data_IF_111811535560
#
_entry.id   IF_111811535560
#
_cell.length_a   1.000
_cell.length_b   1.000
_cell.length_c   1.000
_cell.angle_alpha   90.00
_cell.angle_beta   90.00
_cell.angle_gamma   90.00
#
_symmetry.space_group_name_H-M   'P 1'
#
loop_
_entity.id
_entity.type
_entity.pdbx_description
1 polymer ?
#
# COMPACT_ATOMS: atom_id res chain seq x y z
N UNK A 1 -31.82 73.95 16.51
CA UNK A 1 -32.71 75.38 16.23
C UNK A 1 -31.76 76.52 16.48
N UNK A 2 -31.76 77.83 16.40
CA UNK A 2 -31.22 78.80 16.61
C UNK A 2 -32.13 79.23 18.01
N UNK A 3 -31.36 80.04 18.98
CA UNK A 3 -31.86 80.17 19.92
C UNK A 3 -31.13 81.74 20.83
N UNK A 4 -31.81 82.54 21.48
CA UNK A 4 -31.13 83.76 21.34
C UNK A 4 -31.73 85.40 20.62
N UNK A 5 -31.59 86.58 21.50
CA UNK A 5 -32.24 87.68 20.64
C UNK A 5 -31.70 87.89 19.24
N UNK A 6 -30.34 87.59 19.07
CA UNK A 6 -30.13 87.45 17.59
C UNK A 6 -30.37 86.59 16.78
N UNK A 7 -31.37 85.67 17.14
CA UNK A 7 -31.43 84.46 16.35
C UNK A 7 -31.51 84.34 14.77
N UNK A 8 -33.05 85.37 14.92
CA UNK A 8 -32.99 85.93 13.34
C UNK A 8 -32.03 86.34 12.74
N UNK A 9 -30.63 86.64 13.30
CA UNK A 9 -30.04 87.75 12.03
C UNK A 9 -29.24 86.48 11.39
N UNK A 10 -28.98 85.34 11.91
CA UNK A 10 -28.27 84.33 11.05
C UNK A 10 -29.06 82.99 10.12
N UNK A 11 -29.18 82.47 9.28
CA UNK A 11 -29.56 82.00 8.38
C UNK A 11 -28.80 80.47 8.59
N UNK A 12 -29.20 79.24 9.03
CA UNK A 12 -29.09 77.65 8.91
C UNK A 12 -29.12 77.43 7.44
N UNK A 13 -28.04 77.29 6.70
CA UNK A 13 -28.11 76.86 5.53
C UNK A 13 -28.19 74.85 6.17
N UNK A 14 -28.71 74.34 6.04
CA UNK A 14 -28.61 72.94 5.95
C UNK A 14 -28.20 72.44 4.91
N UNK A 15 -26.83 71.76 5.26
CA UNK A 15 -26.10 70.82 3.93
C UNK A 15 -26.68 69.42 3.96
N UNK A 16 -27.57 69.35 3.02
CA UNK A 16 -28.48 68.26 2.22
C UNK A 16 -28.39 67.03 2.93
N UNK A 17 -27.47 66.99 2.87
CA UNK A 17 -26.41 65.45 3.29
C UNK A 17 -24.94 65.75 3.15
N UNK A 18 -24.06 65.34 4.05
CA UNK A 18 -22.55 64.97 3.37
C UNK A 18 -22.56 63.15 3.73
N UNK A 19 -22.20 62.99 2.45
CA UNK A 19 -21.70 61.37 1.73
C UNK A 19 -20.75 61.47 1.97
N UNK A 20 -20.00 60.66 2.85
CA UNK A 20 -18.59 59.98 2.67
C UNK A 20 -18.27 58.80 2.25
N UNK A 21 -17.38 58.13 0.97
CA UNK A 21 -17.03 57.44 0.61
C UNK A 21 -15.57 56.73 1.53
N UNK A 22 -15.95 55.96 2.22
CA UNK A 22 -15.44 55.00 3.52
C UNK A 22 -15.12 53.76 2.49
N UNK A 23 -13.58 53.66 2.05
CA UNK A 23 -12.89 52.10 1.89
C UNK A 23 -13.08 51.30 2.79
N UNK A 24 -13.68 49.80 2.63
CA UNK A 24 -13.90 49.16 3.18
C UNK A 24 -12.66 48.58 3.68
N UNK A 25 -12.14 48.27 4.92
CA UNK A 25 -10.90 47.59 5.65
C UNK A 25 -10.48 46.38 5.41
N UNK A 26 -9.54 45.49 5.15
CA UNK A 26 -9.20 44.15 5.28
C UNK A 26 -9.24 43.13 6.42
N UNK A 27 -10.40 42.12 6.14
CA UNK A 27 -9.82 41.36 7.32
C UNK A 27 -9.25 39.57 6.44
N UNK A 28 -8.26 39.00 7.07
CA UNK A 28 -7.48 38.45 6.88
C UNK A 28 -7.78 37.12 7.57
N UNK A 29 -8.25 36.21 6.84
CA UNK A 29 -8.38 34.12 7.03
C UNK A 29 -6.64 34.23 7.23
N UNK A 30 -6.45 33.53 8.46
CA UNK A 30 -4.72 32.78 8.35
C UNK A 30 -5.60 31.64 8.71
N UNK A 31 -5.15 30.29 8.06
CA UNK A 31 -5.33 29.04 8.19
C UNK A 31 -4.12 28.51 9.46
N UNK A 32 -4.16 27.53 10.21
CA UNK A 32 -3.17 27.22 10.61
C UNK A 32 -2.23 26.22 9.72
N UNK A 33 -1.46 26.20 10.20
CA UNK A 33 -0.34 24.73 9.28
C UNK A 33 -0.79 23.37 9.79
N UNK A 34 -1.03 22.62 9.14
CA UNK A 34 -1.63 21.03 9.21
C UNK A 34 -0.91 20.17 8.29
N UNK A 35 -0.77 19.10 9.30
CA UNK A 35 -0.43 17.83 8.43
C UNK A 35 -0.97 16.30 8.25
N UNK A 36 -1.07 15.76 7.01
CA UNK A 36 -1.57 14.26 7.09
C UNK A 36 -0.97 13.72 6.56
N UNK A 37 -1.20 12.31 6.69
CA UNK A 37 -0.60 11.07 5.97
C UNK A 37 -1.82 11.04 4.51
N UNK A 38 -1.02 10.37 3.17
CA UNK A 38 -1.61 9.99 2.27
C UNK A 38 -2.26 8.87 2.83
N UNK A 39 -4.13 8.58 2.08
CA UNK A 39 -5.00 8.06 2.24
C UNK A 39 -5.46 8.43 3.15
N UNK A 40 -5.34 9.00 4.18
CA UNK A 40 -6.17 9.74 5.77
C UNK A 40 -6.93 10.49 5.42
N UNK A 41 -7.92 10.87 6.33
CA UNK A 41 -8.92 12.48 5.73
C UNK A 41 -8.44 12.89 6.63
N UNK A 42 -8.88 14.41 5.95
CA UNK A 42 -8.36 15.36 6.52
C UNK A 42 -8.81 15.91 7.70
N UNK A 43 -7.56 16.00 9.04
CA UNK A 43 -8.01 16.55 10.12
C UNK A 43 -9.14 17.97 9.97
N UNK A 44 -9.36 18.10 11.36
CA UNK A 44 -10.26 19.50 11.84
C UNK A 44 -9.27 20.46 11.14
N UNK A 45 -9.10 21.41 9.87
CA UNK A 45 -9.04 22.08 9.88
C UNK A 45 -9.27 23.44 10.47
N UNK A 46 -8.32 24.23 11.17
CA UNK A 46 -8.60 25.61 11.99
C UNK A 46 -7.96 27.01 11.45
N UNK A 47 -8.29 28.12 12.12
CA UNK A 47 -7.50 29.62 12.12
C UNK A 47 -8.52 30.93 12.41
N UNK A 48 -7.61 31.44 12.16
CA UNK A 48 -8.41 32.75 12.62
C UNK A 48 -8.32 33.80 11.66
N UNK A 49 -9.12 34.97 11.61
CA UNK A 49 -9.56 36.11 11.32
C UNK A 49 -8.74 37.75 11.88
N UNK A 50 -7.57 38.28 10.97
CA UNK A 50 -7.01 39.52 11.27
C UNK A 50 -7.67 40.43 10.74
N UNK A 51 -7.34 42.01 11.32
CA UNK A 51 -6.99 42.91 10.45
C UNK A 51 -8.28 43.77 11.01
N UNK A 52 -8.69 43.26 12.16
CA UNK A 52 -9.83 44.21 12.42
C UNK A 52 -9.68 45.82 13.53
N UNK A 53 -10.28 46.69 12.79
CA UNK A 53 -9.49 47.77 13.40
C UNK A 53 -10.99 48.38 14.87
N UNK A 54 -10.26 49.89 15.19
CA UNK A 54 -11.18 50.33 16.75
C UNK A 54 -11.24 49.63 17.99
N UNK A 55 -10.38 48.30 18.05
CA UNK A 55 -10.76 47.53 19.04
C UNK A 55 -11.87 46.48 18.80
N UNK A 56 -12.45 46.58 17.48
CA UNK A 56 -13.21 45.45 17.38
C UNK A 56 -12.92 44.00 17.32
N UNK A 57 -13.80 42.93 17.24
CA UNK A 57 -13.35 42.11 17.15
C UNK A 57 -14.47 40.85 16.42
N UNK A 58 -14.26 40.07 15.89
CA UNK A 58 -14.86 38.77 14.41
C UNK A 58 -16.32 38.88 15.17
N UNK A 59 -16.78 38.85 16.87
CA UNK A 59 -18.44 39.15 17.04
C UNK A 59 -18.86 40.24 16.69
N UNK A 60 -18.03 41.22 16.71
CA UNK A 60 -18.47 42.95 16.70
C UNK A 60 -18.42 42.97 15.59
N UNK A 61 -17.99 42.64 14.47
CA UNK A 61 -17.73 43.21 12.83
C UNK A 61 -18.24 42.10 11.92
N UNK A 62 -18.20 40.76 12.41
CA UNK A 62 -19.04 40.10 10.98
C UNK A 62 -20.52 39.28 11.93
N UNK A 63 -20.80 38.73 11.20
CA UNK A 63 -21.86 37.81 11.07
C UNK A 63 -21.45 36.05 10.07
N UNK A 64 -22.17 35.40 10.47
CA UNK A 64 -21.94 33.48 10.07
C UNK A 64 -21.15 32.83 10.83
N UNK A 65 -20.43 32.04 10.61
CA UNK A 65 -19.49 30.75 11.11
C UNK A 65 -18.41 31.03 10.49
N UNK A 66 -17.32 31.18 10.84
CA UNK A 66 -16.02 30.80 10.52
C UNK A 66 -15.52 29.40 10.38
N UNK A 67 -15.11 29.18 8.80
CA UNK A 67 -14.93 27.70 8.33
C UNK A 67 -13.31 27.88 7.44
N UNK A 68 -12.80 26.58 8.19
CA UNK A 68 -11.73 26.38 6.80
C UNK A 68 -11.83 24.77 6.19
N UNK A 69 -11.84 25.35 5.27
CA UNK A 69 -12.24 23.95 4.76
C UNK A 69 -10.65 23.70 3.16
N UNK A 70 -10.42 22.83 2.92
CA UNK A 70 -9.02 22.23 1.89
C UNK A 70 -9.94 20.92 0.58
N UNK A 71 -9.62 21.71 -0.36
CA UNK A 71 -9.91 20.89 -1.77
C UNK A 71 -9.08 19.52 -1.54
N UNK A 72 -8.46 18.93 -1.26
CA UNK A 72 -7.84 18.10 -0.76
C UNK A 72 -8.58 16.87 -0.02
N UNK A 73 -8.57 15.41 -0.74
CA UNK A 73 -9.59 14.58 -0.11
C UNK A 73 -8.54 13.36 -0.04
N UNK A 74 -8.88 12.67 0.95
CA UNK A 74 -7.71 11.56 1.16
C UNK A 74 -6.92 10.72 0.41
N UNK A 75 -7.53 11.10 -1.23
CA UNK A 75 -6.69 10.51 -2.48
C UNK A 75 -5.73 11.22 -3.04
N UNK A 76 -5.72 12.74 -2.46
CA UNK A 76 -4.71 13.68 -3.13
C UNK A 76 -2.90 13.09 -2.62
N UNK A 77 -2.06 12.83 -3.72
CA UNK A 77 -0.84 12.84 -3.95
C UNK A 77 -0.31 13.67 -2.50
N UNK A 78 1.51 13.34 -2.17
CA UNK A 78 2.06 13.91 -1.17
C UNK A 78 2.61 15.26 -1.81
N UNK A 79 2.38 16.12 -1.01
CA UNK A 79 2.31 17.55 -1.46
C UNK A 79 1.89 18.75 -0.68
N UNK A 80 1.62 19.79 -1.01
CA UNK A 80 1.40 21.35 -0.16
C UNK A 80 -0.38 21.62 -1.07
N UNK A 81 -0.94 21.65 -0.09
CA UNK A 81 -2.15 22.17 -0.46
C UNK A 81 -3.17 23.82 0.49
N UNK A 82 -4.04 24.11 -0.21
CA UNK A 82 -4.40 25.27 -0.09
C UNK A 82 -5.77 24.90 1.12
N UNK A 83 -5.69 25.81 2.30
CA UNK A 83 -6.80 25.80 3.39
C UNK A 83 -7.37 27.08 2.86
N UNK A 84 -8.80 27.63 2.57
CA UNK A 84 -9.30 28.35 2.46
C UNK A 84 -10.60 29.00 3.35
N UNK A 85 -10.08 29.79 4.21
CA UNK A 85 -11.32 30.34 5.12
C UNK A 85 -12.34 31.29 4.45
N UNK A 86 -13.64 30.92 5.19
CA UNK A 86 -14.66 31.26 4.67
C UNK A 86 -16.45 31.45 5.78
N UNK A 87 -17.37 31.72 5.45
CA UNK A 87 -18.45 31.33 5.96
C UNK A 87 -18.95 32.99 6.88
N UNK A 88 -17.72 34.00 6.82
CA UNK A 88 -18.91 34.92 7.28
C UNK A 88 -18.71 36.19 6.07
N UNK A 89 -19.53 37.44 6.65
CA UNK A 89 -19.75 38.25 6.07
C UNK A 89 -19.75 39.24 7.13
N UNK A 90 -19.09 40.25 6.69
CA UNK A 90 -18.65 41.58 7.29
C UNK A 90 -20.28 42.72 7.15
N UNK A 91 -20.30 43.02 8.74
CA UNK A 91 -21.27 44.23 9.24
C UNK A 91 -21.01 45.24 8.64
N UNK A 92 -22.34 45.78 8.35
CA UNK A 92 -22.10 47.37 7.39
C UNK A 92 -21.73 47.84 6.12
N UNK A 93 -21.03 46.73 5.64
CA UNK A 93 -19.85 46.62 4.47
C UNK A 93 -18.41 47.36 5.02
N UNK A 94 -18.03 47.51 6.15
CA UNK A 94 -16.92 47.98 6.77
C UNK A 94 -15.88 47.39 6.36
N UNK A 95 -15.66 45.77 6.04
CA UNK A 95 -14.64 45.35 5.60
C UNK A 95 -14.85 44.16 4.61
N UNK A 96 -13.87 44.03 3.93
CA UNK A 96 -13.08 42.79 2.47
C UNK A 96 -12.47 41.80 3.10
N UNK A 97 -12.70 40.67 2.35
CA UNK A 97 -11.80 39.80 3.05
C UNK A 97 -11.22 38.87 2.27
N UNK A 98 -9.74 38.84 2.46
CA UNK A 98 -9.11 38.25 2.04
C UNK A 98 -8.64 36.92 2.34
N UNK A 99 -7.94 35.91 1.63
CA UNK A 99 -6.73 34.89 2.26
C UNK A 99 -5.48 35.32 2.75
N UNK A 100 -5.10 34.61 3.45
CA UNK A 100 -3.61 35.16 4.02
C UNK A 100 -2.50 34.41 2.45
N UNK A 101 -1.95 34.91 2.67
CA UNK A 101 -0.65 34.14 1.67
C UNK A 101 -0.26 32.46 1.85
N UNK A 102 -0.13 32.70 3.29
CA UNK A 102 0.43 31.44 3.50
C UNK A 102 -0.67 29.85 3.62
N UNK A 103 -1.92 30.44 3.56
CA UNK A 103 -3.22 29.54 3.52
C UNK A 103 -3.14 28.63 1.70
N UNK A 104 -2.20 29.12 0.86
CA UNK A 104 -2.06 28.54 -0.45
C UNK A 104 -1.43 27.17 0.66
N UNK A 105 -0.61 26.75 1.20
CA UNK A 105 0.61 25.84 1.64
C UNK A 105 0.18 25.11 2.83
N UNK A 106 -0.99 25.73 3.34
CA UNK A 106 -1.48 25.18 5.08
C UNK A 106 -1.64 23.65 5.17
N UNK A 107 -1.97 22.81 4.12
CA UNK A 107 -2.10 21.88 3.94
C UNK A 107 -1.10 20.59 3.75
N UNK A 108 -0.04 20.00 4.61
CA UNK A 108 1.04 19.37 3.88
C UNK A 108 0.67 17.98 4.13
N UNK A 109 0.61 16.84 2.87
CA UNK A 109 0.16 15.91 2.77
C UNK A 109 1.77 15.02 2.63
N UNK A 110 1.97 13.85 3.64
CA UNK A 110 3.52 13.24 3.27
C UNK A 110 2.91 11.56 2.76
N UNK A 111 4.10 10.98 2.24
CA UNK A 111 3.70 10.04 1.65
C UNK A 111 3.24 8.81 2.63
N UNK A 112 2.42 7.67 2.63
CA UNK A 112 2.30 6.85 3.52
C UNK A 112 2.94 5.86 3.57
N UNK A 113 3.87 5.34 4.37
CA UNK A 113 5.31 3.96 4.63
C UNK A 113 4.02 2.96 4.72
N UNK A 114 4.57 2.00 3.92
CA UNK A 114 4.15 0.81 3.89
C UNK A 114 5.21 -0.27 3.66
N UNK A 115 5.38 -1.55 4.30
CA UNK A 115 6.43 -2.59 4.36
C UNK A 115 5.72 -3.80 3.21
N UNK A 116 6.68 -3.60 2.62
CA UNK A 116 6.39 -5.27 1.23
C UNK A 116 7.28 -6.00 1.78
N UNK A 117 6.38 -7.48 1.48
CA UNK A 117 7.46 -8.77 1.93
C UNK A 117 7.28 -9.33 0.58
N UNK A 118 8.22 -9.73 0.12
CA UNK A 118 8.32 -10.67 -0.89
C UNK A 118 8.66 -12.09 -0.23
N UNK A 119 7.26 -13.07 -0.49
CA UNK A 119 7.28 -14.43 0.09
C UNK A 119 8.38 -15.57 -0.96
N UNK A 120 8.48 -16.57 0.62
CA UNK A 120 9.98 -17.24 0.32
C UNK A 120 8.83 -18.23 -0.84
N UNK A 121 9.97 -18.40 -2.17
CA UNK A 121 9.31 -19.81 -2.54
C UNK A 121 10.19 -20.86 -3.06
N UNK A 122 10.28 -21.97 -3.76
CA UNK A 122 10.94 -22.80 -3.96
C UNK A 122 10.54 -24.09 -5.35
N UNK A 123 12.18 -23.70 -6.21
CA UNK A 123 11.71 -25.12 -7.46
C UNK A 123 12.93 -25.62 -7.40
N UNK A 124 12.75 -27.10 -7.95
CA UNK A 124 13.94 -27.39 -8.47
C UNK A 124 14.67 -27.29 -9.89
N UNK A 125 16.05 -27.90 -9.42
CA UNK A 125 16.80 -27.39 -10.51
C UNK A 125 16.36 -27.96 -11.36
N UNK A 126 16.58 -27.01 -13.11
CA UNK A 126 16.26 -26.78 -14.33
C UNK A 126 14.75 -26.43 -14.56
N UNK A 127 13.99 -26.40 -13.51
CA UNK A 127 12.61 -25.80 -13.21
C UNK A 127 12.93 -23.94 -13.72
N UNK A 128 11.89 -23.41 -14.49
CA UNK A 128 11.96 -22.30 -14.36
C UNK A 128 11.55 -21.67 -12.90
N UNK A 129 11.64 -20.29 -12.66
CA UNK A 129 11.78 -19.79 -11.67
C UNK A 129 9.59 -19.29 -11.46
N UNK A 130 9.19 -19.63 -9.85
CA UNK A 130 7.89 -19.66 -10.05
C UNK A 130 7.39 -18.06 -9.72
N UNK A 131 6.22 -17.81 -10.50
CA UNK A 131 5.31 -16.40 -10.09
C UNK A 131 6.31 -15.81 -8.49
N UNK A 132 6.66 -14.87 -8.45
CA UNK A 132 6.95 -14.33 -7.38
C UNK A 132 5.14 -13.62 -6.64
N UNK A 133 5.11 -13.30 -5.26
CA UNK A 133 4.12 -12.51 -4.75
C UNK A 133 4.58 -12.44 -4.04
N UNK A 134 3.70 -11.01 -2.86
CA UNK A 134 3.80 -10.20 -1.58
C UNK A 134 2.91 -10.22 -1.18
N UNK A 135 2.92 -10.31 0.24
CA UNK A 135 1.98 -9.51 1.42
C UNK A 135 2.77 -8.00 1.87
N UNK A 136 2.14 -7.23 2.56
CA UNK A 136 2.09 -5.96 3.20
C UNK A 136 2.18 -5.68 4.25
N UNK A 137 2.19 -4.54 4.87
CA UNK A 137 1.81 -4.30 6.29
C UNK A 137 1.83 -2.69 6.74
N UNK A 138 1.15 -1.83 7.19
CA UNK A 138 1.31 -0.34 7.01
C UNK A 138 -0.69 0.09 7.64
N UNK A 139 -0.38 1.36 7.42
CA UNK A 139 -2.06 2.05 7.56
C UNK A 139 -2.78 1.49 6.35
N UNK A 140 -4.19 1.31 6.04
CA UNK A 140 -5.02 1.27 5.60
C UNK A 140 -4.94 2.80 4.69
N UNK A 141 -4.78 2.15 3.29
CA UNK A 141 -4.56 3.54 2.58
C UNK A 141 -6.09 2.65 1.46
N UNK A 142 -7.20 4.05 1.21
CA UNK A 142 -8.23 3.51 0.28
C UNK A 142 -7.45 3.05 -1.29
N UNK A 143 -8.13 2.31 -1.52
CA UNK A 143 -8.25 1.37 -2.98
C UNK A 143 -6.23 0.48 -3.39
N UNK A 144 -5.62 0.65 -1.86
CA UNK A 144 -4.49 -0.05 -2.09
C UNK A 144 -4.80 -1.47 -2.27
N UNK A 145 -4.62 -2.39 -3.24
CA UNK A 145 -4.69 -3.22 -3.03
C UNK A 145 -3.52 -4.68 -3.59
N UNK A 146 -3.02 -5.60 -3.28
CA UNK A 146 -2.06 -6.73 -3.50
C UNK A 146 -1.92 -6.68 -5.19
N UNK A 147 -3.06 -6.91 -5.98
CA UNK A 147 -2.76 -6.52 -7.07
C UNK A 147 -2.16 -5.08 -8.05
N UNK A 148 -2.26 -4.19 -7.05
CA UNK A 148 -1.86 -2.80 -7.54
C UNK A 148 -0.40 -2.77 -7.12
N UNK A 149 0.00 -3.67 -5.75
CA UNK A 149 1.47 -4.04 -5.49
C UNK A 149 2.47 -4.42 -6.42
N UNK A 150 1.55 -5.68 -6.84
CA UNK A 150 1.99 -6.05 -7.87
C UNK A 150 2.73 -6.01 -9.09
N UNK A 151 2.01 -4.90 -9.51
CA UNK A 151 1.65 -3.58 -10.31
C UNK A 151 3.43 -2.52 -10.39
N UNK A 152 3.23 -2.00 -9.08
CA UNK A 152 4.05 -1.49 -8.94
C UNK A 152 5.43 -1.74 -8.13
N UNK A 153 5.50 -3.71 -8.04
CA UNK A 153 6.85 -3.79 -7.46
C UNK A 153 7.65 -4.39 -8.43
N UNK A 154 8.60 -3.90 -9.29
CA UNK A 154 9.90 -4.82 -10.14
C UNK A 154 10.52 -5.90 -9.18
N UNK A 155 10.31 -6.96 -9.23
CA UNK A 155 10.84 -8.02 -8.46
C UNK A 155 12.34 -8.68 -9.36
N UNK A 156 13.61 -8.95 -8.61
CA UNK A 156 14.73 -8.97 -9.27
C UNK A 156 15.29 -10.51 -8.25
N UNK A 157 15.65 -11.54 -9.34
CA UNK A 157 16.88 -12.50 -8.31
C UNK A 157 17.79 -12.86 -9.67
N UNK A 158 18.68 -13.41 -9.14
CA UNK A 158 20.03 -13.55 -9.93
C UNK A 158 19.68 -14.80 -10.31
N UNK A 159 18.67 -15.85 -9.91
CA UNK A 159 18.47 -17.29 -9.99
C UNK A 159 17.90 -17.50 -11.31
N UNK A 160 18.72 -18.14 -12.16
CA UNK A 160 18.34 -18.85 -13.96
C UNK A 160 17.93 -20.49 -13.41
N UNK A 161 16.59 -20.59 -14.75
CA UNK A 161 16.21 -22.20 -14.48
C UNK A 161 17.67 -23.58 -14.38
N UNK A 162 18.54 -22.91 -14.43
CA UNK A 162 19.73 -23.89 -14.80
C UNK A 162 20.96 -23.84 -13.29
N UNK A 163 20.30 -22.32 -12.38
CA UNK A 163 21.13 -22.47 -10.83
C UNK A 163 21.10 -23.73 -10.15
N UNK A 164 22.48 -24.12 -9.40
CA UNK A 164 22.34 -25.15 -9.04
C UNK A 164 21.98 -25.02 -7.45
N UNK A 165 21.60 -25.75 -6.74
CA UNK A 165 20.67 -26.21 -5.20
C UNK A 165 21.66 -25.02 -4.10
N UNK A 166 20.49 -24.38 -3.64
CA UNK A 166 20.99 -22.76 -3.00
C UNK A 166 20.05 -21.99 -2.90
N UNK A 167 20.21 -21.08 -1.76
CA UNK A 167 19.02 -19.97 -1.50
C UNK A 167 19.77 -18.57 -2.37
N UNK A 168 18.68 -18.32 -3.10
CA UNK A 168 18.75 -16.96 -3.94
C UNK A 168 17.81 -16.03 -2.92
N UNK A 169 18.23 -15.23 -3.27
CA UNK A 169 17.49 -13.62 -3.26
C UNK A 169 16.51 -12.89 -4.06
N UNK A 170 15.21 -12.60 -3.92
CA UNK A 170 14.39 -12.27 -4.74
C UNK A 170 14.25 -10.89 -3.75
N UNK A 171 14.83 -10.16 -4.31
CA UNK A 171 14.65 -8.64 -4.10
C UNK A 171 13.78 -7.97 -4.67
N UNK A 172 13.39 -6.70 -4.77
CA UNK A 172 12.04 -5.89 -5.60
C UNK A 172 12.33 -4.59 -5.25
N UNK A 173 12.40 -3.53 -5.85
CA UNK A 173 12.01 -2.07 -5.58
C UNK A 173 10.58 -1.71 -6.08
N UNK A 174 9.81 -0.66 -5.25
CA UNK A 174 8.51 -0.87 -5.48
C UNK A 174 8.44 1.01 -5.50
N UNK A 175 7.57 1.19 -6.35
CA UNK A 175 7.16 2.59 -6.33
C UNK A 175 5.67 2.34 -6.83
N UNK A 176 4.72 3.71 -5.65
CA UNK A 176 4.16 4.01 -6.41
C UNK A 176 3.51 5.08 -5.70
N UNK A 177 2.15 5.99 -6.64
CA UNK A 177 2.10 7.23 -5.93
C UNK A 177 1.38 7.43 -4.57
N UNK A 178 2.00 8.24 -4.12
CA UNK A 178 1.69 8.75 -2.23
C UNK A 178 1.87 7.51 -1.42
N UNK A 179 2.89 6.72 -2.43
CA UNK A 179 3.53 6.00 -1.23
C UNK A 179 5.25 5.74 -0.78
N UNK A 180 5.83 5.80 0.33
CA UNK A 180 6.87 5.49 0.96
C UNK A 180 7.20 3.29 0.82
N UNK A 181 7.56 2.73 -0.06
CA UNK A 181 8.05 1.79 0.08
C UNK A 181 8.88 0.89 0.67
N UNK A 182 8.77 0.04 1.89
CA UNK A 182 10.25 -0.40 1.98
C UNK A 182 9.91 -1.97 1.35
N UNK A 183 10.60 -2.39 1.05
CA UNK A 183 10.94 -3.57 0.81
C UNK A 183 11.79 -4.78 1.23
N UNK A 184 10.96 -5.84 2.00
CA UNK A 184 11.90 -6.81 2.43
C UNK A 184 11.57 -7.85 1.74
N UNK A 185 13.43 -8.27 0.92
CA UNK A 185 13.36 -9.43 0.11
C UNK A 185 13.04 -10.54 0.57
N UNK A 186 12.16 -11.35 -0.38
CA UNK A 186 12.18 -12.64 -0.38
C UNK A 186 13.12 -14.07 -0.62
N UNK A 187 13.51 -15.11 -0.50
CA UNK A 187 13.86 -16.36 -0.48
C UNK A 187 13.65 -17.31 -1.80
N UNK A 188 14.10 -17.39 -2.76
CA UNK A 188 14.45 -18.64 -3.73
C UNK A 188 15.14 -19.91 -3.57
N UNK A 189 14.36 -20.78 -3.28
CA UNK A 189 15.44 -21.95 -2.90
C UNK A 189 15.16 -22.75 -3.67
N UNK A 190 16.58 -23.47 -4.49
CA UNK A 190 16.76 -24.17 -5.52
C UNK A 190 17.34 -25.47 -4.90
N UNK A 191 15.96 -26.14 -5.19
CA UNK A 191 16.33 -27.89 -4.23
C UNK A 191 17.10 -28.80 -5.99
N UNK A 192 18.12 -29.48 -5.30
CA UNK A 192 18.52 -30.39 -6.21
C UNK A 192 17.66 -31.78 -5.27
N UNK A 193 17.03 -32.40 -6.30
CA UNK A 193 16.14 -33.57 -5.87
C UNK A 193 16.30 -34.67 -6.75
N UNK A 194 17.84 -34.91 -7.62
CA UNK A 194 18.37 -36.22 -7.97
C UNK A 194 18.64 -37.00 -6.85
N UNK A 195 18.13 -38.15 -7.18
CA UNK A 195 18.76 -39.50 -6.23
C UNK A 195 20.79 -39.53 -6.08
N UNK A 196 20.84 -39.52 -4.47
CA UNK A 196 21.84 -39.29 -3.74
C UNK A 196 22.64 -40.33 -4.13
N UNK A 197 23.57 -40.88 -5.66
CA UNK A 197 24.01 -41.99 -5.56
C UNK A 197 24.65 -42.42 -4.67
N UNK A 198 24.23 -43.63 -3.32
CA UNK A 198 25.50 -43.62 -2.57
C UNK A 198 26.54 -44.21 -2.78
N UNK A 199 27.89 -44.39 -2.81
CA UNK A 199 28.85 -44.60 -3.04
C UNK A 199 28.87 -46.72 -2.91
N UNK A 200 28.49 -46.92 -3.92
CA UNK A 200 28.86 -48.11 -4.13
C UNK A 200 30.34 -48.92 -3.01
N UNK A 201 29.63 -49.81 -2.22
CA UNK A 201 30.93 -50.12 -1.36
C UNK A 201 32.12 -50.77 -2.23
N UNK A 202 33.23 -49.91 -2.37
CA UNK A 202 34.11 -50.12 -2.70
C UNK A 202 34.44 -51.91 -2.14
N UNK A 203 34.40 -53.00 -2.88
CA UNK A 203 35.03 -54.31 -2.56
C UNK A 203 36.54 -53.85 -1.93
N UNK A 204 36.57 -54.30 -1.12
CA UNK A 204 38.01 -54.61 0.40
C UNK A 204 38.28 -55.49 -0.72
N UNK A 205 39.35 -56.11 -1.64
CA UNK A 205 39.59 -57.19 -2.01
C UNK A 205 40.03 -58.43 -1.14
N UNK A 206 39.42 -59.15 -0.75
CA UNK A 206 39.78 -60.34 0.78
C UNK A 206 41.32 -60.58 0.50
N UNK A 207 42.23 -59.98 0.96
CA UNK A 207 44.11 -60.95 0.71
C UNK A 207 43.76 -61.85 0.16
N UNK A 208 44.01 -62.22 -0.53
CA UNK A 208 44.25 -63.66 -1.18
C UNK A 208 45.54 -64.34 -0.08
N UNK A 209 45.42 -65.16 0.51
CA UNK A 209 45.76 -66.18 1.61
C UNK A 209 47.11 -67.02 1.02
N UNK A 210 47.94 -65.79 1.55
CA UNK A 210 49.21 -66.39 1.52
C UNK A 210 49.65 -68.17 2.28
N UNK A 211 50.36 -68.52 1.53
CA UNK A 211 50.07 -69.88 2.16
C UNK A 211 51.42 -70.30 3.12
N UNK A 212 51.74 -70.79 4.33
CA UNK A 212 52.22 -70.70 5.73
C UNK A 212 53.99 -70.88 5.69
N UNK A 213 54.60 -69.64 6.22
CA UNK A 213 55.90 -70.30 6.34
C UNK A 213 56.27 -69.83 7.51
N UNK A 214 57.12 -71.25 7.92
CA UNK A 214 57.48 -71.34 9.30
C UNK A 214 58.83 -70.68 9.88
N UNK A 215 58.81 -69.99 10.92
CA UNK A 215 60.41 -69.26 11.91
C UNK A 215 59.46 -68.83 12.69
N UNK A 216 59.81 -69.04 14.34
CA UNK A 216 59.74 -68.52 15.50
C UNK A 216 60.98 -67.23 15.69
N UNK A 217 59.60 -66.64 16.23
CA UNK A 217 60.84 -66.20 17.79
C UNK A 217 60.39 -64.42 17.88
N UNK A 218 59.82 -64.14 19.43
CA UNK A 218 59.49 -63.43 19.94
C UNK A 218 59.81 -61.47 20.01
N UNK A 219 59.10 -60.70 20.15
CA UNK A 219 58.79 -59.48 21.21
C UNK A 219 58.54 -58.28 20.47
N UNK A 220 57.20 -58.00 21.49
CA UNK A 220 56.98 -56.12 21.74
C UNK A 220 55.84 -55.28 21.07
N UNK A 221 55.25 -55.16 21.58
CA UNK A 221 54.42 -54.26 21.02
C UNK A 221 55.11 -52.63 20.69
N UNK A 222 54.24 -51.67 20.58
CA UNK A 222 53.58 -50.32 21.52
C UNK A 222 51.81 -50.11 20.68
N UNK A 223 51.53 -49.65 21.64
CA UNK A 223 49.25 -49.64 21.55
C UNK A 223 49.73 -47.96 21.09
N UNK A 224 48.79 -47.74 19.93
CA UNK A 224 48.32 -46.46 19.19
C UNK A 224 47.13 -46.99 19.31
N UNK A 225 46.38 -45.65 20.26
CA UNK A 225 44.73 -45.39 20.28
C UNK A 225 44.58 -44.26 19.12
N UNK A 226 43.75 -45.03 18.41
CA UNK A 226 42.96 -43.76 17.75
C UNK A 226 41.37 -43.88 17.66
N UNK A 227 40.67 -43.30 18.15
CA UNK A 227 38.98 -43.49 18.17
C UNK A 227 38.52 -42.18 17.31
N UNK A 228 37.60 -42.67 16.51
CA UNK A 228 36.73 -41.42 16.27
C UNK A 228 35.23 -42.42 16.18
N UNK A 229 34.33 -42.14 16.31
CA UNK A 229 33.29 -43.09 15.82
C UNK A 229 32.33 -42.14 15.05
N UNK A 230 32.23 -43.11 14.05
CA UNK A 230 30.94 -42.57 13.23
C UNK A 230 30.00 -42.74 13.90
N UNK A 231 28.83 -41.03 13.98
CA UNK A 231 27.39 -41.32 13.91
C UNK A 231 26.93 -40.88 12.92
N UNK A 232 25.82 -42.28 12.13
CA UNK A 232 24.95 -42.01 11.12
C UNK A 232 23.65 -41.79 11.48
N UNK A 233 23.09 -40.69 11.50
CA UNK A 233 21.78 -40.23 11.46
C UNK A 233 20.75 -40.19 10.28
N UNK A 234 19.82 -41.13 10.12
CA UNK A 234 19.04 -41.52 9.18
C UNK A 234 17.65 -40.51 9.39
N UNK A 235 17.92 -39.91 9.18
CA UNK A 235 15.95 -39.02 8.58
C UNK A 235 15.53 -39.74 7.43
N UNK A 236 14.79 -40.87 7.70
CA UNK A 236 13.29 -40.57 6.72
C UNK A 236 12.22 -40.23 6.67
N UNK A 237 12.34 -39.01 5.40
CA UNK A 237 11.34 -38.41 4.30
C UNK A 237 9.98 -39.46 4.10
N UNK A 238 8.81 -39.21 5.03
CA UNK A 238 7.64 -39.85 4.41
C UNK A 238 7.23 -39.10 3.05
N UNK A 239 7.47 -39.63 1.90
CA UNK A 239 6.51 -39.30 0.79
C UNK A 239 5.45 -38.89 0.38
N UNK A 240 4.70 -39.94 1.27
CA UNK A 240 3.19 -39.93 0.90
C UNK A 240 2.62 -38.37 1.70
N UNK A 241 3.23 -37.87 3.31
CA UNK A 241 3.14 -36.71 3.67
C UNK A 241 3.19 -35.57 2.58
N UNK A 242 4.13 -35.69 1.72
CA UNK A 242 4.52 -34.56 1.14
C UNK A 242 3.42 -34.60 -0.08
N UNK A 243 2.96 -35.69 -0.63
CA UNK A 243 2.43 -35.35 -1.89
C UNK A 243 0.98 -35.01 -1.42
N UNK A 244 0.15 -35.71 0.30
CA UNK A 244 -0.80 -34.71 0.78
C UNK A 244 -0.96 -32.93 0.94
N UNK A 245 0.29 -32.75 1.32
CA UNK A 245 0.53 -31.39 1.86
C UNK A 245 0.31 -30.62 0.75
N UNK A 246 1.01 -30.95 -0.85
CA UNK A 246 0.60 -30.74 -1.95
C UNK A 246 -0.50 -30.56 -2.56
N UNK A 247 -1.13 -31.45 -2.29
CA UNK A 247 -2.63 -31.66 -2.84
C UNK A 247 -3.67 -31.45 -2.21
N UNK A 248 -3.16 -30.92 -0.97
CA UNK A 248 -4.27 -29.93 0.12
C UNK A 248 -4.70 -28.59 -0.36
N UNK A 249 -3.28 -28.17 -1.05
CA UNK A 249 -3.39 -26.63 -1.98
C UNK A 249 -4.33 -26.74 -2.95
N UNK A 250 -4.86 -27.72 -3.61
CA UNK A 250 -5.64 -27.64 -5.08
C UNK A 250 -7.42 -28.41 -4.17
N UNK A 251 -7.96 -27.06 -3.24
CA UNK A 251 -9.01 -27.79 -3.46
C UNK A 251 -9.98 -27.30 -4.70
N UNK A 252 -10.31 -28.18 -4.93
CA UNK A 252 -11.66 -28.02 -5.89
C UNK A 252 -12.49 -27.60 -5.61
N UNK A 253 -12.49 -25.91 -6.70
CA UNK A 253 -13.95 -25.13 -6.59
C UNK A 253 -15.06 -26.25 -6.85
N UNK A 254 -15.50 -26.78 -6.11
CA UNK A 254 -17.06 -26.96 -6.49
C UNK A 254 -17.60 -25.37 -7.12
N UNK A 255 -17.89 -26.49 -8.19
CA UNK A 255 -18.74 -24.85 -9.24
C UNK A 255 -20.23 -25.36 -9.30
N UNK A 256 -20.81 -24.82 -8.32
CA UNK A 256 -22.11 -24.61 -8.04
C UNK A 256 -22.86 -23.65 -8.86
N UNK A 257 -23.13 -24.59 -10.20
CA UNK A 257 -23.84 -24.09 -11.44
C UNK A 257 -24.49 -25.09 -12.16
N UNK A 258 -25.48 -24.86 -11.79
CA UNK A 258 -27.16 -25.80 -12.34
C UNK A 258 -26.63 -25.62 -13.79
N UNK A 259 -26.48 -27.37 -14.13
CA UNK A 259 -27.18 -27.46 -15.36
C UNK A 259 -28.48 -27.93 -15.75
N UNK A 260 -29.74 -27.30 -15.48
CA UNK A 260 -30.81 -27.55 -15.76
C UNK A 260 -30.86 -28.14 -17.53
N UNK A 261 -30.95 -28.99 -17.91
CA UNK A 261 -31.81 -29.77 -18.99
C UNK A 261 -32.30 -29.06 -18.89
N UNK A 262 -32.84 -28.92 -21.02
CA UNK A 262 -33.99 -28.42 -21.25
C UNK A 262 -34.93 -29.49 -21.44
N UNK A 263 -36.58 -29.04 -20.96
CA UNK A 263 -37.37 -29.88 -21.19
C UNK A 263 -37.41 -30.54 -22.32
N UNK A 264 -37.76 -31.95 -22.69
CA UNK A 264 -37.84 -32.49 -23.67
C UNK A 264 -39.66 -31.83 -24.61
N UNK A 265 -39.27 -31.41 -25.92
CA UNK A 265 -40.16 -31.30 -26.82
C UNK A 265 -41.33 -31.99 -27.12
N UNK A 266 -42.30 -31.78 -26.85
CA UNK A 266 -43.31 -32.89 -27.37
C UNK A 266 -43.57 -32.40 -28.36
N UNK A 267 -43.79 -33.90 -29.30
CA UNK A 267 -44.88 -33.53 -30.53
C UNK A 267 -45.99 -33.18 -30.55
N UNK A 268 -46.74 -32.22 -31.19
CA UNK A 268 -47.94 -32.31 -31.37
C UNK A 268 -47.83 -30.72 -32.42
N UNK A 269 -48.06 -30.90 -34.14
CA UNK A 269 -49.54 -31.84 -34.49
C UNK A 269 -50.22 -29.94 -35.52
N UNK A 270 -50.31 -29.84 -36.36
CA UNK A 270 -51.25 -29.28 -37.13
C UNK A 270 -51.16 -27.51 -37.06
N UNK A 271 -50.93 -27.11 -38.28
CA UNK A 271 -52.11 -26.09 -38.99
C UNK A 271 -51.33 -25.36 -39.83
N UNK A 272 -52.11 -25.86 -41.63
CA UNK A 272 -51.13 -24.63 -42.56
C UNK A 272 -52.03 -23.78 -42.27
N UNK A 273 -51.54 -22.54 -43.02
CA UNK A 273 -52.62 -21.47 -43.43
C UNK A 273 -51.27 -20.22 -43.84
N UNK A 274 -51.78 -20.34 -45.55
CA UNK A 274 -51.09 -19.38 -46.91
C UNK A 274 -51.02 -18.01 -45.91
N UNK A 275 -50.08 -16.64 -46.42
CA UNK A 275 -50.81 -15.96 -47.51
C UNK A 275 -49.09 -15.02 -47.94
N UNK A 276 -48.97 -14.93 -49.41
CA UNK A 276 -48.31 -14.37 -49.84
C UNK A 276 -48.09 -13.06 -49.55
N UNK A 277 -47.36 -12.48 -49.92
CA UNK A 277 -47.43 -10.51 -51.06
C UNK A 277 -46.04 -9.99 -50.32
N UNK A 278 -44.82 -9.25 -51.05
CA UNK A 278 -44.52 -8.23 -51.16
C UNK A 278 -45.36 -6.93 -51.73
N UNK A 279 -44.79 -5.79 -51.28
CA UNK A 279 -42.90 -5.53 -51.54
C UNK A 279 -42.26 -5.06 -49.88
#
# INVERSE_FOLDING_TARGET
SLTGTDAGNYTLSSVGTTTANITPATLIYNSDPTHRTYGSTNPQLTGTVTGFVNGETLASATSGVLAFSAPATSTALPGEYAVNGSGLTADNGNYVFRQAPENSAALTITPAAITVTIDNVSRFINQPNPQFSLTYSGPSIPGLTIPSLMAGVTFQTNAKPNSPAGTYQINGVGKIAGLDIKVKPGVLTVIDNSPKILPTPVATQSPSAAAPASSTAAAQAPVQENTIGNFNVTYSVDWAKVLENNLRQFKPLAESSFFTAPPPSTHTGAQESNSRVSP
#
